data_IF_361280283725
#
_entry.id   IF_361280283725
#
_cell.length_a   1.000
_cell.length_b   1.000
_cell.length_c   1.000
_cell.angle_alpha   90.00
_cell.angle_beta   90.00
_cell.angle_gamma   90.00
#
_symmetry.space_group_name_H-M   'P 1'
#
loop_
_entity.id
_entity.type
_entity.pdbx_description
1 polymer ?
#
# COMPACT_ATOMS: atom_id res chain seq x y z
N UNK A 1 -40.95 12.92 -49.67
CA UNK A 1 -42.01 12.40 -49.01
C UNK A 1 -42.21 12.52 -47.87
N UNK A 2 -43.26 13.23 -47.22
CA UNK A 2 -43.15 13.49 -45.95
C UNK A 2 -43.54 12.28 -45.25
N UNK A 3 -43.05 11.57 -44.00
CA UNK A 3 -43.31 10.57 -42.97
C UNK A 3 -44.72 11.17 -42.07
N UNK A 4 -45.75 10.41 -41.88
CA UNK A 4 -47.00 10.54 -41.35
C UNK A 4 -46.67 10.80 -39.51
N UNK A 5 -47.26 11.79 -39.18
CA UNK A 5 -46.95 11.56 -38.20
C UNK A 5 -46.71 10.19 -36.49
N UNK A 6 -47.67 9.01 -37.07
CA UNK A 6 -47.41 7.96 -36.55
C UNK A 6 -45.96 7.39 -36.38
N UNK A 7 -45.25 7.41 -37.73
CA UNK A 7 -44.60 6.52 -38.14
C UNK A 7 -43.36 8.04 -37.15
N UNK A 8 -43.43 8.87 -36.87
CA UNK A 8 -42.57 9.35 -36.08
C UNK A 8 -41.95 9.13 -34.77
N UNK A 9 -43.28 8.83 -34.26
CA UNK A 9 -43.69 8.67 -32.74
C UNK A 9 -43.19 6.86 -32.37
N UNK A 10 -43.21 6.14 -33.67
CA UNK A 10 -42.79 4.77 -33.38
C UNK A 10 -40.98 4.71 -33.53
N UNK A 11 -40.55 5.91 -34.20
CA UNK A 11 -38.86 5.98 -34.77
C UNK A 11 -38.40 5.98 -33.37
N UNK A 12 -39.03 7.28 -32.73
CA UNK A 12 -38.72 8.20 -31.25
C UNK A 12 -38.80 6.96 -30.08
N UNK A 13 -39.91 6.21 -30.06
CA UNK A 13 -40.17 4.59 -29.12
C UNK A 13 -38.66 3.91 -29.40
N UNK A 14 -38.63 3.38 -30.89
CA UNK A 14 -37.25 2.39 -31.14
C UNK A 14 -36.16 3.01 -30.62
N UNK A 15 -35.93 4.54 -30.66
CA UNK A 15 -34.62 5.41 -30.30
C UNK A 15 -34.60 5.36 -28.76
N UNK A 16 -35.76 5.77 -27.97
CA UNK A 16 -35.77 5.49 -26.61
C UNK A 16 -35.61 4.19 -25.77
N UNK A 17 -35.88 2.98 -26.20
CA UNK A 17 -35.32 1.49 -26.45
C UNK A 17 -34.03 1.38 -26.35
N UNK A 18 -33.62 1.63 -27.62
CA UNK A 18 -32.33 1.40 -28.03
C UNK A 18 -31.51 2.13 -26.71
N UNK A 19 -31.87 3.74 -25.62
CA UNK A 19 -31.11 4.36 -24.87
C UNK A 19 -30.59 3.39 -23.87
N UNK A 20 -31.64 2.68 -23.54
CA UNK A 20 -32.14 1.66 -22.57
C UNK A 20 -31.69 0.75 -22.46
N UNK A 21 -31.26 0.17 -24.21
CA UNK A 21 -30.19 -1.38 -23.81
C UNK A 21 -28.59 -1.23 -24.03
N UNK A 22 -28.13 -0.09 -23.55
CA UNK A 22 -26.82 0.23 -23.19
C UNK A 22 -26.03 0.79 -22.22
N UNK A 23 -26.76 0.28 -20.87
CA UNK A 23 -25.90 0.23 -19.98
C UNK A 23 -25.29 -1.10 -19.48
N UNK A 24 -24.50 -1.69 -20.02
CA UNK A 24 -23.43 -2.60 -19.88
C UNK A 24 -23.09 -1.79 -18.58
N UNK A 25 -23.34 -2.98 -17.52
CA UNK A 25 -22.72 -2.59 -16.70
C UNK A 25 -21.09 -3.98 -16.55
N UNK A 26 -20.23 -2.80 -17.47
CA UNK A 26 -18.86 -3.15 -17.15
C UNK A 26 -19.13 -3.43 -15.69
N UNK A 27 -19.65 -4.81 -14.83
CA UNK A 27 -18.60 -5.55 -14.23
C UNK A 27 -17.08 -5.88 -14.43
N UNK A 28 -16.15 -5.39 -14.19
CA UNK A 28 -15.11 -5.62 -14.52
C UNK A 28 -14.49 -6.26 -13.17
N UNK A 29 -14.67 -7.43 -13.75
CA UNK A 29 -13.59 -8.80 -13.56
C UNK A 29 -12.57 -8.41 -12.76
N UNK A 30 -12.12 -8.46 -11.59
CA UNK A 30 -11.02 -7.74 -10.56
C UNK A 30 -9.97 -8.92 -11.42
N UNK A 31 -9.33 -8.12 -12.77
CA UNK A 31 -8.34 -8.95 -12.83
C UNK A 31 -7.34 -9.46 -11.70
N UNK A 32 -6.91 -10.37 -11.83
CA UNK A 32 -6.17 -10.84 -10.65
C UNK A 32 -4.57 -9.51 -10.55
N UNK A 33 -4.97 -9.04 -9.51
CA UNK A 33 -4.30 -7.75 -9.44
C UNK A 33 -2.65 -8.10 -8.21
N UNK A 34 -2.75 -9.16 -8.73
CA UNK A 34 -1.23 -9.69 -8.36
C UNK A 34 -0.28 -8.80 -9.53
N UNK A 35 0.59 -8.16 -9.24
CA UNK A 35 1.62 -7.79 -9.40
C UNK A 35 2.55 -9.03 -9.99
N UNK A 36 2.41 -9.27 -11.36
CA UNK A 36 2.83 -10.48 -12.14
C UNK A 36 4.18 -11.04 -11.28
N UNK A 37 3.91 -12.14 -10.88
CA UNK A 37 5.12 -12.95 -9.50
C UNK A 37 6.58 -12.75 -10.72
N UNK A 38 6.97 -11.47 -11.20
CA UNK A 38 8.07 -11.39 -11.97
C UNK A 38 9.07 -10.39 -11.93
N UNK A 39 10.37 -10.54 -12.37
CA UNK A 39 11.56 -10.12 -12.59
C UNK A 39 11.85 -8.95 -11.69
N UNK A 40 11.08 -7.41 -11.86
CA UNK A 40 12.17 -6.36 -10.99
C UNK A 40 10.41 -5.65 -10.69
N UNK A 41 9.86 -4.41 -10.24
CA UNK A 41 9.28 -3.66 -10.45
C UNK A 41 8.62 -3.49 -11.45
N UNK A 42 7.03 -3.75 -12.18
CA UNK A 42 5.99 -3.76 -13.60
C UNK A 42 7.04 -2.54 -14.52
N UNK A 43 7.40 -3.15 -15.54
CA UNK A 43 7.63 -1.74 -16.21
C UNK A 43 7.00 -0.36 -16.15
N UNK A 44 7.47 0.82 -16.13
CA UNK A 44 7.05 1.76 -15.80
C UNK A 44 6.39 2.38 -14.42
N UNK A 45 6.67 1.38 -13.38
CA UNK A 45 6.81 1.44 -11.87
C UNK A 45 7.88 2.21 -11.69
N UNK A 46 8.48 3.35 -10.81
CA UNK A 46 8.93 3.47 -10.36
C UNK A 46 9.24 4.20 -8.93
N UNK A 47 10.22 4.20 -7.90
CA UNK A 47 9.92 4.50 -6.77
C UNK A 47 9.67 5.70 -6.77
N UNK A 48 8.91 6.54 -5.96
CA UNK A 48 8.62 7.39 -5.65
C UNK A 48 8.49 7.97 -4.31
N UNK A 49 8.75 9.04 -3.66
CA UNK A 49 8.75 9.35 -1.91
C UNK A 49 7.52 9.66 -1.50
N UNK A 50 7.18 8.34 -0.57
CA UNK A 50 5.80 8.16 0.19
C UNK A 50 5.25 9.64 0.22
N UNK A 51 4.35 9.81 0.60
CA UNK A 51 3.58 11.20 1.09
C UNK A 51 2.80 10.52 2.51
N UNK A 52 2.88 11.44 3.97
CA UNK A 52 2.20 11.23 4.56
C UNK A 52 1.05 12.12 5.08
N UNK A 53 -0.40 11.95 5.39
CA UNK A 53 -0.88 12.59 5.93
C UNK A 53 -1.67 12.53 6.56
N UNK A 54 -1.87 13.33 8.03
CA UNK A 54 -2.55 12.60 9.03
C UNK A 54 -1.96 13.23 10.42
N UNK A 55 -1.86 12.37 11.53
CA UNK A 55 -1.28 13.19 12.89
C UNK A 55 -0.41 11.63 13.66
N UNK A 56 0.92 12.27 14.29
CA UNK A 56 0.96 11.75 15.63
C UNK A 56 0.78 12.52 16.73
N UNK A 57 0.67 11.85 17.75
CA UNK A 57 -0.59 12.59 18.91
C UNK A 57 -1.20 14.01 18.33
N UNK A 58 -0.91 15.41 18.51
CA UNK A 58 -1.50 16.16 18.38
C UNK A 58 -0.87 17.15 17.19
N UNK A 59 0.68 16.61 16.76
CA UNK A 59 0.81 16.71 15.57
C UNK A 59 0.44 16.76 14.15
N UNK A 60 0.40 17.43 13.43
CA UNK A 60 -0.27 17.15 11.84
C UNK A 60 0.81 16.56 11.14
N UNK A 61 0.89 15.72 10.46
CA UNK A 61 1.36 15.49 9.60
C UNK A 61 0.76 15.72 7.93
N UNK A 62 1.97 16.50 6.92
CA UNK A 62 2.09 16.69 5.78
C UNK A 62 3.09 16.65 5.18
N UNK A 63 3.68 15.53 5.16
CA UNK A 63 5.15 15.62 4.96
C UNK A 63 5.47 14.32 3.61
N UNK A 64 6.44 14.39 3.48
CA UNK A 64 6.98 13.71 1.93
C UNK A 64 8.02 13.10 2.58
N UNK A 65 8.17 11.35 2.28
CA UNK A 65 9.68 10.82 2.61
C UNK A 65 9.28 9.52 3.61
N UNK A 66 10.34 8.77 4.05
CA UNK A 66 9.71 7.69 4.97
C UNK A 66 9.61 7.92 6.22
N UNK A 67 8.75 6.75 7.21
CA UNK A 67 8.37 7.12 8.07
C UNK A 67 9.44 7.57 9.32
N UNK A 68 10.73 7.45 9.07
CA UNK A 68 11.82 7.53 9.85
C UNK A 68 12.50 8.85 9.31
N UNK A 69 12.28 9.31 8.61
CA UNK A 69 12.49 10.79 7.93
C UNK A 69 11.73 11.94 8.50
N UNK A 70 10.18 11.29 8.14
CA UNK A 70 9.36 12.32 8.73
C UNK A 70 9.31 12.27 10.67
N UNK A 71 9.52 11.03 11.31
CA UNK A 71 9.40 11.16 12.18
C UNK A 71 10.59 12.29 12.96
N UNK A 72 12.14 12.53 12.44
CA UNK A 72 12.94 12.97 12.65
C UNK A 72 12.75 14.55 12.23
N UNK A 73 12.02 14.89 11.16
CA UNK A 73 11.67 16.39 11.04
C UNK A 73 10.75 16.78 12.20
N UNK A 74 9.58 15.90 12.41
CA UNK A 74 9.21 16.27 13.41
C UNK A 74 9.26 16.56 14.73
N UNK A 75 10.29 15.81 15.32
CA UNK A 75 10.95 15.75 16.35
C UNK A 75 12.09 17.10 16.34
N UNK A 76 12.57 17.53 15.29
CA UNK A 76 13.39 19.14 14.79
C UNK A 76 12.41 19.91 15.05
N UNK A 77 11.17 19.66 14.45
CA UNK A 77 10.47 21.00 14.46
C UNK A 77 9.27 21.16 15.97
N UNK A 78 9.49 20.05 16.50
CA UNK A 78 8.42 20.57 17.80
C UNK A 78 9.84 20.24 18.89
N UNK A 79 9.81 21.00 19.48
CA UNK A 79 10.94 20.53 20.58
C UNK A 79 10.56 20.07 22.00
N UNK A 80 9.18 19.89 21.86
CA UNK A 80 8.53 18.68 23.57
C UNK A 80 7.42 17.54 23.04
N UNK A 81 7.85 17.38 21.33
CA UNK A 81 7.41 15.87 20.81
C UNK A 81 9.00 14.94 21.34
N UNK A 82 8.69 14.13 21.58
CA UNK A 82 9.87 12.77 21.78
C UNK A 82 8.99 11.50 21.40
N UNK A 83 10.05 10.70 20.28
CA UNK A 83 9.59 9.83 19.63
C UNK A 83 9.27 9.01 20.60
N UNK A 84 10.22 9.08 21.55
CA UNK A 84 9.72 7.89 22.79
C UNK A 84 8.71 8.02 22.93
N UNK A 85 7.61 9.23 23.23
CA UNK A 85 6.16 9.44 23.69
C UNK A 85 5.29 8.50 22.52
N UNK A 86 5.90 8.76 21.14
CA UNK A 86 5.13 8.10 20.14
C UNK A 86 5.09 6.44 20.32
N UNK A 87 6.31 6.39 20.67
CA UNK A 87 6.46 5.11 20.90
C UNK A 87 5.87 4.40 21.98
N UNK A 88 5.53 4.91 22.81
CA UNK A 88 5.19 4.57 23.88
C UNK A 88 3.51 4.36 24.24
N UNK A 89 2.71 5.61 23.21
CA UNK A 89 1.32 5.72 23.01
C UNK A 89 0.85 4.67 21.79
N UNK A 90 -0.02 3.73 22.22
CA UNK A 90 -0.39 2.93 21.08
C UNK A 90 -1.70 4.17 20.97
N UNK A 91 -1.05 4.71 19.88
CA UNK A 91 -2.81 5.45 19.35
C UNK A 91 -3.99 4.89 18.65
N UNK A 92 -5.50 5.63 19.15
CA UNK A 92 -6.40 4.41 18.60
C UNK A 92 -6.15 4.23 16.96
N UNK A 93 -6.26 2.58 16.95
CA UNK A 93 -5.98 1.92 15.94
C UNK A 93 -7.45 2.91 14.60
N UNK A 94 -6.91 2.65 13.58
CA UNK A 94 -8.34 3.35 12.61
C UNK A 94 -9.46 2.31 12.47
N UNK A 95 -10.08 2.26 13.93
CA UNK A 95 -10.60 0.94 13.80
C UNK A 95 -12.06 0.32 13.36
N UNK A 96 -12.21 1.72 12.16
CA UNK A 96 -13.34 1.67 11.19
C UNK A 96 -12.55 0.84 9.73
N UNK A 97 -11.52 0.15 9.46
CA UNK A 97 -10.50 -0.14 8.84
C UNK A 97 -10.32 -1.88 9.01
N UNK A 98 -10.12 -1.99 10.25
CA UNK A 98 -9.85 -3.34 10.85
C UNK A 98 -10.45 -4.43 10.44
N UNK A 99 -11.77 -4.23 10.56
CA UNK A 99 -12.97 -5.27 10.04
C UNK A 99 -13.12 -5.74 8.80
N UNK A 100 -12.61 -4.49 7.70
CA UNK A 100 -12.89 -4.71 5.80
C UNK A 100 -10.87 -5.36 5.79
N UNK A 101 -10.07 -4.93 7.14
CA UNK A 101 -8.39 -4.98 6.60
C UNK A 101 -8.47 -6.53 6.34
N UNK A 102 -8.84 -7.72 7.00
CA UNK A 102 -8.70 -8.93 6.95
C UNK A 102 -9.52 -8.93 5.33
N UNK A 103 -10.69 -8.61 5.04
CA UNK A 103 -11.48 -9.50 3.78
C UNK A 103 -10.41 -9.12 2.45
N UNK A 104 -9.15 -7.91 2.25
CA UNK A 104 -9.02 -7.60 1.42
C UNK A 104 -7.23 -8.10 1.39
N UNK A 105 -6.48 -9.01 2.40
CA UNK A 105 -5.32 -9.23 2.59
C UNK A 105 -5.76 -10.62 1.37
N UNK A 106 -4.90 -10.87 0.61
CA UNK A 106 -5.65 -12.39 -0.48
C UNK A 106 -4.08 -12.98 -0.57
N UNK A 107 -2.21 -12.83 -0.87
CA UNK A 107 -1.45 -13.66 -1.35
C UNK A 107 -0.42 -13.27 -0.24
N UNK A 108 0.45 -14.38 -0.03
CA UNK A 108 1.97 -14.10 0.35
C UNK A 108 3.09 -14.85 0.06
N UNK A 109 3.93 -14.28 -0.48
CA UNK A 109 4.88 -15.48 -0.70
C UNK A 109 6.72 -14.75 -0.07
N UNK A 110 7.42 -15.93 0.45
CA UNK A 110 8.31 -15.28 1.17
C UNK A 110 9.57 -15.59 0.08
N UNK A 111 10.66 -14.78 0.27
CA UNK A 111 12.02 -15.28 -0.45
C UNK A 111 12.30 -17.19 0.03
N UNK A 112 12.69 -17.30 -1.11
CA UNK A 112 13.43 -16.62 -2.51
C UNK A 112 12.31 -16.43 -3.47
N UNK A 113 12.66 -14.85 -4.17
CA UNK A 113 11.33 -14.48 -5.36
C UNK A 113 11.52 -15.15 -6.53
N UNK A 114 11.21 -15.84 -7.13
CA UNK A 114 11.82 -16.03 -8.78
C UNK A 114 12.12 -15.26 -9.62
N UNK A 115 10.85 -14.08 -9.24
CA UNK A 115 10.56 -12.76 -9.94
C UNK A 115 11.41 -11.89 -8.98
N UNK A 116 12.28 -12.09 -8.02
CA UNK A 116 12.58 -10.80 -7.94
C UNK A 116 14.36 -11.44 -7.64
N UNK A 117 15.02 -11.51 -8.39
CA UNK A 117 16.52 -12.19 -7.82
C UNK A 117 17.67 -11.13 -6.97
N UNK A 118 17.30 -10.04 -7.26
CA UNK A 118 17.99 -8.99 -6.40
C UNK A 118 17.78 -8.68 -5.11
N UNK A 119 16.91 -8.54 -4.85
CA UNK A 119 15.91 -9.13 -3.37
C UNK A 119 16.38 -9.94 -2.89
N UNK A 120 17.60 -9.50 -1.49
CA UNK A 120 17.82 -10.10 -0.95
C UNK A 120 16.88 -10.08 0.70
N UNK A 121 16.86 -11.25 1.67
CA UNK A 121 16.14 -10.82 3.16
C UNK A 121 16.98 -10.03 3.70
N UNK A 122 16.67 -9.44 4.76
CA UNK A 122 16.80 -8.48 5.85
C UNK A 122 17.02 -8.99 7.13
N UNK A 123 17.41 -8.57 8.46
CA UNK A 123 18.06 -8.93 9.39
C UNK A 123 16.47 -8.45 10.25
N UNK A 124 15.24 -9.49 10.62
CA UNK A 124 14.16 -9.52 11.15
C UNK A 124 13.79 -8.28 11.98
N UNK A 125 14.77 -7.86 13.01
CA UNK A 125 14.57 -6.38 14.17
C UNK A 125 14.92 -5.53 13.30
N UNK A 126 15.56 -4.96 12.27
CA UNK A 126 15.27 -3.75 11.41
C UNK A 126 13.88 -3.52 10.75
N UNK A 127 13.07 -4.57 10.53
CA UNK A 127 11.97 -4.83 10.15
C UNK A 127 10.89 -4.88 10.81
N UNK A 128 10.93 -5.32 12.10
CA UNK A 128 10.07 -4.96 13.12
C UNK A 128 10.14 -3.61 13.93
N UNK A 129 11.30 -2.98 13.67
CA UNK A 129 11.41 -1.64 14.35
C UNK A 129 10.35 -0.43 13.06
N UNK A 130 10.68 -0.76 12.16
CA UNK A 130 9.72 -0.18 10.75
C UNK A 130 8.36 -0.07 11.03
N UNK A 131 8.04 -1.72 11.38
CA UNK A 131 6.73 -2.29 11.65
C UNK A 131 6.22 -1.34 13.10
N UNK A 132 6.67 -1.01 13.87
CA UNK A 132 6.48 -0.51 15.24
C UNK A 132 6.57 1.40 15.51
N UNK A 133 7.42 1.87 14.22
CA UNK A 133 7.13 3.02 13.61
C UNK A 133 5.75 3.25 12.94
N UNK A 134 5.29 2.47 12.18
CA UNK A 134 4.21 2.73 11.06
C UNK A 134 2.89 2.39 11.69
N UNK A 135 3.03 1.45 12.61
CA UNK A 135 1.98 1.20 13.77
C UNK A 135 0.98 2.42 14.63
N UNK A 136 1.88 2.95 14.79
CA UNK A 136 1.84 4.31 15.81
C UNK A 136 1.56 5.88 15.38
N UNK A 137 1.48 5.67 14.01
CA UNK A 137 1.10 6.86 13.41
C UNK A 137 -0.50 6.97 13.28
N UNK A 138 -1.16 7.58 13.14
CA UNK A 138 -2.69 7.81 12.65
C UNK A 138 -2.59 8.19 11.42
N UNK A 139 -2.16 8.27 10.29
CA UNK A 139 -1.69 8.82 9.00
C UNK A 139 -2.17 7.47 7.70
N UNK A 140 -2.11 8.62 6.84
CA UNK A 140 -2.78 8.06 5.25
C UNK A 140 -1.24 7.76 4.98
N UNK A 141 -0.74 6.66 4.11
CA UNK A 141 0.31 6.49 3.35
C UNK A 141 -0.17 6.49 1.80
N UNK A 142 0.20 7.48 0.92
CA UNK A 142 -0.27 8.05 -0.21
C UNK A 142 0.55 7.26 -1.22
N UNK A 143 0.37 6.65 -1.93
CA UNK A 143 0.87 6.29 -3.21
C UNK A 143 0.13 6.76 -4.55
N UNK A 144 1.19 7.36 -5.65
CA UNK A 144 0.48 7.19 -7.18
C UNK A 144 -0.25 5.49 -7.57
N UNK A 145 -0.57 6.04 -8.68
CA UNK A 145 -0.86 4.29 -9.25
C UNK A 145 0.40 4.39 -9.91
N UNK A 146 0.50 3.06 -10.14
CA UNK A 146 1.79 2.55 -10.69
C UNK A 146 3.10 3.20 -10.20
N UNK A 147 2.95 3.50 -9.10
CA UNK A 147 4.42 3.69 -8.46
C UNK A 147 4.58 2.83 -7.22
N UNK A 148 5.77 2.96 -6.76
CA UNK A 148 6.01 2.13 -5.59
C UNK A 148 6.71 3.54 -5.10
N UNK A 149 6.47 3.35 -3.14
CA UNK A 149 7.40 3.96 -2.26
C UNK A 149 7.73 3.39 -1.08
N UNK A 150 8.82 3.89 -0.97
CA UNK A 150 9.14 3.36 0.90
C UNK A 150 8.77 3.89 1.77
N UNK A 151 7.80 3.12 2.81
CA UNK A 151 7.19 3.62 4.00
C UNK A 151 7.81 3.41 5.00
N UNK A 152 9.05 2.46 5.55
CA UNK A 152 9.89 2.42 5.86
C UNK A 152 11.50 2.37 5.56
N UNK A 153 12.66 2.74 5.86
CA UNK A 153 13.88 2.50 5.50
C UNK A 153 14.88 3.17 6.39
N UNK A 154 15.37 1.46 6.68
CA UNK A 154 16.72 2.05 7.61
C UNK A 154 17.74 0.95 8.00
N UNK A 155 18.65 0.95 8.20
CA UNK A 155 19.72 0.22 8.29
C UNK A 155 19.65 -1.40 7.02
N UNK A 156 19.75 0.02 6.00
CA UNK A 156 19.63 -1.39 4.48
C UNK A 156 18.42 -2.31 4.59
N UNK A 157 17.56 -2.18 5.83
CA UNK A 157 16.19 -2.71 4.67
C UNK A 157 15.06 -1.74 4.92
N UNK A 158 14.08 -1.99 3.92
CA UNK A 158 13.12 -1.35 3.59
C UNK A 158 11.77 -2.37 4.12
N UNK A 159 10.85 -1.39 4.09
CA UNK A 159 8.87 -1.62 4.00
C UNK A 159 8.79 -1.14 2.97
N UNK A 160 8.29 -1.72 1.52
CA UNK A 160 7.93 -0.21 0.55
C UNK A 160 6.26 -0.78 0.36
N UNK A 161 5.42 -0.24 -0.26
CA UNK A 161 4.23 0.04 -0.60
C UNK A 161 4.27 -0.06 -2.32
N UNK A 162 3.89 -0.69 -2.75
CA UNK A 162 3.46 -0.46 -4.86
C UNK A 162 2.22 -0.66 -4.70
N UNK A 163 1.82 0.15 -5.50
CA UNK A 163 0.01 0.47 -6.23
C UNK A 163 -0.06 0.01 -7.51
N UNK A 164 -0.58 -0.83 -7.84
CA UNK A 164 -1.02 -1.03 -8.68
C UNK A 164 -2.08 -0.62 -10.01
N UNK A 165 -3.08 -0.46 -8.76
CA UNK A 165 -3.99 0.42 -9.68
C UNK A 165 -3.63 1.63 -9.99
N UNK A 166 -4.35 1.83 -11.48
CA UNK A 166 -4.03 3.81 -12.11
C UNK A 166 -4.41 4.76 -11.13
N UNK A 167 -4.78 4.78 -10.09
CA UNK A 167 -4.99 6.12 -8.87
C UNK A 167 -4.39 5.64 -8.07
N UNK A 168 -4.00 7.16 -7.77
CA UNK A 168 -3.70 7.58 -6.60
C UNK A 168 -4.73 7.31 -5.36
N UNK A 169 -4.25 6.18 -4.34
CA UNK A 169 -4.81 6.15 -2.67
C UNK A 169 -4.03 6.16 -1.78
N UNK A 170 -4.68 6.50 -0.79
CA UNK A 170 -3.67 6.48 0.53
C UNK A 170 -4.68 5.39 1.69
N UNK A 171 -3.87 5.18 2.05
CA UNK A 171 -4.29 3.67 3.16
C UNK A 171 -3.79 4.11 4.62
N UNK A 172 -4.17 3.48 5.94
CA UNK A 172 -3.67 3.77 6.62
C UNK A 172 -2.15 2.83 6.99
N UNK A 173 -0.95 3.67 7.60
CA UNK A 173 -0.07 3.53 7.57
C UNK A 173 0.00 1.83 8.87
N UNK A 174 -0.43 2.41 9.60
CA UNK A 174 -0.77 1.32 10.44
C UNK A 174 -1.10 -0.73 9.60
N UNK A 175 -2.23 -0.04 8.52
CA UNK A 175 -2.65 -1.01 8.26
C UNK A 175 -1.49 -2.01 7.09
N UNK A 176 -0.47 -1.25 6.60
CA UNK A 176 0.32 -1.49 5.47
C UNK A 176 1.17 -2.22 6.60
N UNK A 177 1.51 -1.80 7.99
CA UNK A 177 2.66 -2.48 8.65
C UNK A 177 1.89 -3.58 9.12
N UNK A 178 0.57 -3.94 8.67
CA UNK A 178 0.08 -5.39 9.15
C UNK A 178 0.46 -6.56 8.20
N UNK A 179 0.59 -6.13 7.25
CA UNK A 179 1.31 -6.93 5.86
C UNK A 179 2.61 -6.98 6.16
N UNK A 180 3.63 -6.04 6.56
CA UNK A 180 5.01 -6.54 6.77
C UNK A 180 5.18 -7.30 8.40
N UNK A 181 4.12 -7.17 9.01
CA UNK A 181 3.93 -7.94 10.38
C UNK A 181 3.40 -9.57 9.65
N UNK A 182 2.61 -9.55 8.66
CA UNK A 182 2.38 -11.42 8.17
C UNK A 182 3.77 -11.53 7.29
N UNK A 183 4.31 -11.21 7.12
CA UNK A 183 5.34 -11.16 5.78
C UNK A 183 6.86 -11.24 7.31
N UNK A 184 6.37 -10.56 8.67
CA UNK A 184 7.63 -10.97 9.58
C UNK A 184 7.33 -12.51 9.82
N UNK A 185 5.71 -12.61 10.65
CA UNK A 185 5.53 -13.99 10.95
C UNK A 185 5.73 -14.95 10.31
N UNK A 186 5.58 -15.43 9.18
CA UNK A 186 5.43 -16.34 7.97
C UNK A 186 6.76 -16.47 7.14
N UNK A 187 7.49 -15.76 7.12
CA UNK A 187 8.96 -15.65 6.01
C UNK A 187 10.30 -15.11 6.79
N UNK A 188 9.72 -15.09 8.31
CA UNK A 188 11.36 -15.54 9.08
C UNK A 188 11.62 -16.76 9.04
N UNK A 189 13.11 -16.48 8.76
CA UNK A 189 14.00 -18.10 8.84
C UNK A 189 15.27 -17.73 9.71
N UNK A 190 16.13 -18.52 9.90
CA UNK A 190 16.93 -18.76 10.90
C UNK A 190 18.52 -18.54 10.27
N UNK A 191 19.15 -18.30 10.40
CA UNK A 191 21.04 -18.45 10.31
C UNK A 191 21.92 -18.33 11.16
N UNK A 192 22.02 -19.23 12.10
CA UNK A 192 22.90 -18.87 13.14
C UNK A 192 21.54 -18.39 14.50
N UNK A 193 22.52 -18.13 15.30
CA UNK A 193 21.41 -16.95 15.83
C UNK A 193 20.92 -15.72 15.47
N UNK A 194 20.84 -15.64 14.05
CA UNK A 194 20.74 -14.10 13.85
C UNK A 194 19.25 -14.70 12.99
N UNK A 195 17.83 -14.17 12.68
CA UNK A 195 17.14 -14.20 11.82
C UNK A 195 16.68 -13.05 10.95
N UNK A 196 16.83 -13.61 10.02
CA UNK A 196 16.21 -13.08 8.36
C UNK A 196 14.99 -12.77 8.10
N UNK A 197 14.51 -12.21 7.16
CA UNK A 197 12.84 -12.06 6.51
C UNK A 197 13.23 -11.27 5.07
N UNK A 198 12.21 -12.17 4.51
CA UNK A 198 12.07 -11.03 3.19
C UNK A 198 10.57 -11.96 2.61
N UNK A 199 9.73 -10.64 2.50
CA UNK A 199 8.56 -11.32 2.25
C UNK A 199 7.63 -10.27 0.63
N UNK A 200 6.77 -10.86 0.43
CA UNK A 200 5.87 -9.91 -0.59
C UNK A 200 4.29 -10.20 0.14
N UNK A 201 3.70 -9.31 0.37
CA UNK A 201 2.11 -9.78 0.59
C UNK A 201 0.85 -8.56 -0.32
N UNK A 202 0.10 -9.26 -0.64
CA UNK A 202 -1.01 -8.55 -2.18
C UNK A 202 -2.19 -8.69 -1.10
N UNK A 203 -3.44 -7.48 -2.07
CA UNK A 203 -4.16 -7.03 -1.45
C UNK A 203 -5.31 -7.25 -2.68
N UNK A 204 -6.58 -7.36 -2.91
CA UNK A 204 -7.55 -7.42 -3.80
C UNK A 204 -8.14 -6.67 -3.89
N UNK A 205 -7.79 -5.20 -3.49
CA UNK A 205 -7.59 -3.64 -3.88
C UNK A 205 -6.38 -3.33 -4.72
N UNK A 206 -5.48 -3.94 -5.28
CA UNK A 206 -4.24 -3.86 -6.00
C UNK A 206 -2.88 -3.44 -5.65
N UNK A 207 -2.77 -3.76 -4.21
CA UNK A 207 -1.94 -3.27 -3.77
C UNK A 207 -0.47 -4.72 -3.53
N UNK A 208 0.56 -4.12 -2.80
CA UNK A 208 1.82 -5.23 -2.43
C UNK A 208 2.53 -4.54 -1.83
N UNK A 209 2.71 -5.23 -0.57
CA UNK A 209 3.90 -4.83 -0.08
C UNK A 209 4.84 -5.53 0.59
N UNK A 210 6.09 -5.01 0.71
CA UNK A 210 7.45 -5.29 0.09
C UNK A 210 8.48 -5.50 1.30
N UNK A 211 8.70 -6.73 1.81
CA UNK A 211 10.31 -6.67 2.78
C UNK A 211 11.08 -7.12 2.28
N UNK A 212 12.60 -6.11 2.02
CA UNK A 212 13.54 -6.33 1.37
C UNK A 212 14.62 -5.78 1.73
N UNK A 213 15.93 -6.37 1.60
CA UNK A 213 17.32 -5.23 1.62
C UNK A 213 17.15 -4.26 0.37
N UNK A 214 17.55 -3.23 0.73
CA UNK A 214 17.55 -2.17 0.02
C UNK A 214 18.86 -1.56 0.40
N UNK A 215 19.77 -1.40 -0.33
CA UNK A 215 21.43 -0.63 -0.07
C UNK A 215 21.20 1.19 -0.39
N UNK A 216 20.46 1.79 -0.53
CA UNK A 216 20.38 2.91 -0.71
C UNK A 216 19.55 3.63 0.37
N UNK A 217 18.82 2.93 1.50
CA UNK A 217 18.96 2.36 2.97
C UNK A 217 19.92 2.52 3.34
#
# INVERSE_FOLDING_TARGET
MYLTAPFKYLLLLALAILLLATRSVIAGTAEDFHLVKGETLPEGFEYVPLRISGSIGDVHLNHTGTIEEILAKVADENPGFKIEDVLTSAGPAVDTLNTLDKRTKSDLACYPFSGQPTWKPVEARYIRDGISYLQKVTALCWVEGHKCSRISCSYKSAISLCNVTPVRKGLSCSYMASYAQDILNKCTYEVGIMRFVGGQAWDTQGYNINVYRDTSC
#
